data_IF_385400286835
#
_entry.id   IF_385400286835
#
_cell.length_a   1.000
_cell.length_b   1.000
_cell.length_c   1.000
_cell.angle_alpha   90.00
_cell.angle_beta   90.00
_cell.angle_gamma   90.00
#
_symmetry.space_group_name_H-M   'P 1'
#
loop_
_entity.id
_entity.type
_entity.pdbx_description
1 polymer ?
#
# COMPACT_ATOMS: atom_id res chain seq x y z
N UNK A 1 10.66 -19.70 9.51
CA UNK A 1 9.43 -18.89 8.42
C UNK A 1 9.36 -17.72 8.50
N UNK A 2 9.22 -17.25 6.78
CA UNK A 2 8.54 -15.88 6.85
C UNK A 2 7.45 -15.80 6.73
N UNK A 3 6.34 -15.55 7.19
CA UNK A 3 4.56 -16.19 6.84
C UNK A 3 4.33 -14.52 6.07
N UNK A 4 5.26 -13.65 6.52
CA UNK A 4 4.46 -11.75 6.21
C UNK A 4 5.44 -11.29 5.60
N UNK A 5 5.93 -10.73 4.24
CA UNK A 5 6.40 -9.53 3.69
C UNK A 5 5.58 -7.64 3.64
N UNK A 6 6.75 -7.28 4.18
CA UNK A 6 6.35 -5.82 4.34
C UNK A 6 7.61 -5.34 2.88
N UNK A 7 6.42 -4.47 1.78
CA UNK A 7 7.46 -4.18 1.32
C UNK A 7 7.27 -2.60 0.41
N UNK A 8 7.99 -1.51 1.49
CA UNK A 8 7.92 -0.44 1.50
C UNK A 8 8.07 0.37 -0.28
N UNK A 9 7.38 1.40 -0.55
CA UNK A 9 7.20 1.40 -1.91
C UNK A 9 6.59 3.05 -2.34
N UNK A 10 7.82 3.54 -2.63
CA UNK A 10 7.46 5.16 -3.14
C UNK A 10 7.71 5.54 -4.45
N UNK A 11 7.44 4.12 -5.56
CA UNK A 11 7.47 4.20 -6.66
C UNK A 11 8.79 4.95 -7.78
N UNK A 12 9.33 4.94 -6.81
CA UNK A 12 11.51 5.01 -7.42
C UNK A 12 11.39 3.63 -8.20
N UNK A 13 12.28 3.79 -8.99
CA UNK A 13 12.72 2.62 -10.28
C UNK A 13 13.69 2.15 -9.11
N UNK A 14 14.36 2.00 -7.91
CA UNK A 14 14.54 1.43 -6.76
C UNK A 14 13.73 0.09 -6.40
N UNK A 15 12.80 0.77 -5.62
CA UNK A 15 11.93 0.46 -4.90
C UNK A 15 10.59 -0.31 -6.19
N UNK A 16 10.78 -0.56 -7.47
CA UNK A 16 10.15 -1.52 -8.39
C UNK A 16 10.72 -2.79 -8.28
N UNK A 17 12.11 -2.44 -8.16
CA UNK A 17 12.96 -3.54 -8.48
C UNK A 17 12.97 -4.30 -7.00
N UNK A 18 12.46 -4.11 -6.16
CA UNK A 18 12.77 -4.29 -4.84
C UNK A 18 11.56 -4.99 -4.44
N UNK A 19 10.42 -4.12 -5.19
CA UNK A 19 8.98 -5.17 -5.34
C UNK A 19 9.03 -6.54 -6.15
N UNK A 20 9.93 -6.53 -7.12
CA UNK A 20 9.83 -7.67 -8.10
C UNK A 20 10.49 -8.99 -7.45
N UNK A 21 11.62 -8.26 -6.48
CA UNK A 21 12.57 -9.44 -6.00
C UNK A 21 11.68 -9.92 -4.67
N UNK A 22 10.83 -8.75 -3.92
CA UNK A 22 9.94 -9.44 -2.62
C UNK A 22 8.52 -10.28 -3.33
N UNK A 23 8.59 -10.19 -4.76
CA UNK A 23 7.58 -10.83 -4.95
C UNK A 23 7.73 -12.19 -5.51
N UNK A 24 8.93 -12.49 -5.68
CA UNK A 24 9.43 -13.38 -6.44
C UNK A 24 9.86 -14.40 -4.51
N UNK A 25 10.47 -13.57 -3.57
CA UNK A 25 10.62 -14.30 -2.64
C UNK A 25 9.44 -15.29 -1.66
N UNK A 26 8.51 -13.71 -1.85
CA UNK A 26 6.86 -14.26 -1.21
C UNK A 26 6.27 -15.48 -1.89
N UNK A 27 6.22 -15.51 -3.44
CA UNK A 27 6.02 -16.81 -4.00
C UNK A 27 6.75 -18.42 -3.64
N UNK A 28 8.32 -18.52 -3.71
CA UNK A 28 8.60 -18.96 -3.06
C UNK A 28 8.36 -19.31 -1.57
N UNK A 29 8.37 -18.56 -0.74
CA UNK A 29 7.98 -18.89 0.64
C UNK A 29 6.47 -18.98 0.82
N UNK A 30 5.82 -18.93 0.16
CA UNK A 30 3.98 -19.07 0.06
C UNK A 30 3.66 -18.04 1.38
N UNK A 31 4.40 -16.56 1.46
CA UNK A 31 4.24 -15.87 1.98
C UNK A 31 3.43 -14.84 1.45
N UNK A 32 2.39 -13.97 2.52
CA UNK A 32 1.39 -12.92 1.97
C UNK A 32 2.59 -11.61 1.61
N UNK A 33 2.20 -10.65 1.09
CA UNK A 33 3.20 -9.32 0.36
C UNK A 33 1.99 -8.32 0.47
N UNK A 34 2.57 -7.87 1.25
CA UNK A 34 1.71 -6.22 2.13
C UNK A 34 2.38 -4.94 1.09
N UNK A 35 2.62 -4.36 0.71
CA UNK A 35 2.87 -2.83 -0.26
C UNK A 35 2.07 -1.88 1.01
N UNK A 36 3.06 -0.90 1.08
CA UNK A 36 2.76 0.46 1.94
C UNK A 36 3.75 1.34 1.55
N UNK A 37 2.90 2.52 1.77
CA UNK A 37 3.36 3.60 1.11
C UNK A 37 3.40 4.93 1.76
N UNK A 38 4.22 5.26 2.30
CA UNK A 38 4.18 6.68 3.67
C UNK A 38 4.11 7.77 2.91
N UNK A 39 3.19 8.91 3.08
CA UNK A 39 3.13 10.21 2.63
C UNK A 39 3.37 10.78 3.99
N UNK A 40 4.22 11.76 4.00
CA UNK A 40 5.03 12.77 5.07
C UNK A 40 3.92 13.77 5.08
N UNK A 41 3.42 13.92 6.24
CA UNK A 41 2.39 15.13 7.03
C UNK A 41 3.52 16.57 6.11
N UNK A 42 2.47 17.22 5.08
CA UNK A 42 3.25 18.46 4.85
C UNK A 42 3.46 19.43 6.80
N UNK A 43 4.53 20.16 6.64
CA UNK A 43 5.04 20.85 8.32
C UNK A 43 4.49 21.76 8.71
N UNK A 44 3.67 22.69 7.39
CA UNK A 44 3.36 23.94 7.97
C UNK A 44 2.29 24.36 6.38
N UNK A 45 1.06 23.80 6.38
CA UNK A 45 -0.01 24.67 5.68
C UNK A 45 -0.96 25.42 6.44
N UNK A 46 -0.87 26.48 6.44
CA UNK A 46 -1.83 27.36 7.30
C UNK A 46 -3.55 27.60 6.92
N UNK A 47 -3.66 26.81 5.11
CA UNK A 47 -4.21 27.08 4.53
C UNK A 47 -4.85 25.50 4.85
N UNK A 48 -5.86 24.84 5.54
CA UNK A 48 -7.01 23.54 5.68
C UNK A 48 -7.61 23.10 4.27
N UNK A 49 -7.46 24.13 2.95
CA UNK A 49 -7.83 23.93 1.50
C UNK A 49 -6.59 23.29 0.99
N UNK A 50 -5.40 24.36 0.83
CA UNK A 50 -4.31 23.93 0.65
C UNK A 50 -3.89 22.47 0.95
N UNK A 51 -3.71 22.20 2.06
CA UNK A 51 -3.75 21.11 3.07
C UNK A 51 -3.88 19.72 2.09
N UNK A 52 -5.67 19.85 1.98
CA UNK A 52 -6.17 18.79 1.62
C UNK A 52 -6.13 18.88 0.23
N UNK A 53 -5.86 19.87 -0.54
CA UNK A 53 -5.38 19.63 -2.16
C UNK A 53 -4.06 18.76 -2.76
N UNK A 54 -3.26 19.00 -1.71
CA UNK A 54 -1.97 18.42 -1.36
C UNK A 54 -1.84 17.37 -1.36
N UNK A 55 -2.29 16.72 -0.05
CA UNK A 55 -2.63 15.26 0.48
C UNK A 55 -3.59 14.91 -0.61
N UNK A 56 -4.53 15.05 -1.27
CA UNK A 56 -4.87 14.62 -2.71
C UNK A 56 -4.41 14.61 -3.63
N UNK A 57 -3.81 15.61 -3.54
CA UNK A 57 -2.73 15.11 -5.22
C UNK A 57 -1.69 14.06 -4.58
N UNK A 58 -1.15 14.37 -3.85
CA UNK A 58 0.02 12.82 -2.97
C UNK A 58 -1.09 11.66 -3.39
N UNK A 59 -2.02 11.15 -2.73
CA UNK A 59 -2.95 10.14 -2.78
C UNK A 59 -3.11 9.96 -4.17
N UNK A 60 -3.27 10.68 -4.77
CA UNK A 60 -3.74 10.46 -6.04
C UNK A 60 -2.57 10.34 -7.31
N UNK A 61 -1.68 10.37 -6.75
CA UNK A 61 0.04 10.12 -6.87
C UNK A 61 0.51 8.43 -6.74
N UNK A 62 0.07 8.32 -5.24
CA UNK A 62 0.04 7.04 -4.93
C UNK A 62 -0.49 6.19 -5.31
N UNK A 63 -1.58 6.02 -5.33
CA UNK A 63 -2.85 5.12 -6.21
C UNK A 63 -2.30 5.13 -7.71
N UNK A 64 -1.85 5.78 -8.08
CA UNK A 64 -1.24 5.47 -9.49
C UNK A 64 0.36 4.79 -9.82
N UNK A 65 0.89 4.94 -8.92
CA UNK A 65 1.65 4.31 -8.84
C UNK A 65 1.70 2.57 -8.19
N UNK A 66 0.48 2.19 -7.57
CA UNK A 66 0.35 1.15 -7.06
C UNK A 66 -0.37 0.43 -8.09
N UNK A 67 -1.19 0.82 -9.07
CA UNK A 67 -1.41 0.05 -10.33
C UNK A 67 -0.29 -0.59 -11.06
N UNK A 68 0.64 -0.09 -11.13
CA UNK A 68 1.98 -0.61 -11.71
C UNK A 68 2.43 -2.03 -10.74
N UNK A 69 2.59 -1.57 -9.15
CA UNK A 69 2.47 -2.66 -8.43
C UNK A 69 1.95 -3.48 -8.70
N UNK A 70 0.50 -3.71 -8.59
CA UNK A 70 -0.44 -4.79 -8.62
C UNK A 70 -0.22 -5.38 -9.90
N UNK A 71 0.12 -4.79 -10.82
CA UNK A 71 0.04 -5.51 -12.14
C UNK A 71 1.35 -5.97 -12.42
N UNK A 72 2.29 -5.72 -11.28
CA UNK A 72 3.59 -7.13 -11.66
C UNK A 72 3.34 -7.91 -10.37
N UNK A 73 2.11 -7.70 -9.48
CA UNK A 73 2.23 -8.46 -8.15
C UNK A 73 0.74 -9.65 -9.23
N UNK A 74 0.16 -9.14 -10.10
CA UNK A 74 -0.88 -9.92 -10.42
C UNK A 74 -0.44 -10.98 -11.71
N UNK A 75 0.70 -10.30 -12.29
CA UNK A 75 1.13 -11.45 -13.36
C UNK A 75 2.24 -12.51 -12.60
N UNK A 76 2.84 -12.39 -11.25
CA UNK A 76 3.07 -13.15 -10.29
C UNK A 76 2.49 -14.38 -9.42
N UNK A 77 1.04 -13.99 -9.90
CA UNK A 77 -0.18 -14.31 -9.50
C UNK A 77 0.02 -14.43 -7.55
N UNK A 78 0.53 -13.16 -7.07
CA UNK A 78 0.19 -12.81 -5.65
C UNK A 78 -0.97 -11.75 -4.93
N UNK A 79 -1.90 -11.60 -4.55
CA UNK A 79 -2.35 -10.78 -3.49
C UNK A 79 -1.85 -9.83 -3.29
N UNK A 80 -1.60 -8.27 -3.57
CA UNK A 80 -1.01 -7.37 -3.02
C UNK A 80 -1.94 -6.22 -2.26
N UNK A 81 -2.00 -6.68 -0.96
CA UNK A 81 -2.90 -5.38 0.01
C UNK A 81 -1.88 -4.18 -0.13
N UNK A 82 -2.42 -2.79 -0.84
CA UNK A 82 -1.62 -2.15 -0.36
C UNK A 82 -2.27 -1.14 0.42
N UNK A 83 -1.45 -0.31 0.99
CA UNK A 83 -1.24 0.38 2.49
C UNK A 83 -0.76 1.95 2.16
N UNK A 84 -1.40 2.85 2.04
CA UNK A 84 -1.02 4.60 2.04
C UNK A 84 -1.42 5.10 3.08
N UNK A 85 -0.39 5.45 3.75
CA UNK A 85 -0.91 6.15 5.34
C UNK A 85 0.05 7.22 5.66
N UNK A 86 -0.37 8.20 6.34
CA UNK A 86 0.45 9.51 6.81
C UNK A 86 0.67 9.68 7.65
N UNK A 87 2.30 9.97 8.09
CA UNK A 87 3.12 10.25 9.04
C UNK A 87 4.68 10.07 8.54
N UNK A 88 5.46 10.05 9.65
CA UNK A 88 6.76 10.14 9.72
C UNK A 88 7.17 8.26 9.42
N UNK A 89 8.19 8.42 8.09
CA UNK A 89 8.23 6.99 7.80
C UNK A 89 8.61 5.81 8.79
N UNK A 90 9.39 6.30 9.81
CA UNK A 90 10.25 5.41 10.46
C UNK A 90 8.96 4.90 11.91
N UNK A 91 8.28 5.74 12.05
CA UNK A 91 7.19 5.79 13.19
C UNK A 91 6.16 4.67 12.44
N UNK A 92 5.56 5.12 11.45
CA UNK A 92 4.62 4.21 10.50
C UNK A 92 5.09 2.67 10.33
N UNK A 93 6.51 2.46 9.84
CA UNK A 93 6.79 1.18 9.32
C UNK A 93 7.19 0.26 10.92
N UNK A 94 7.65 1.40 11.95
CA UNK A 94 7.96 0.43 13.34
C UNK A 94 6.48 -0.13 13.65
N UNK A 95 5.66 1.07 13.73
CA UNK A 95 4.00 0.59 14.31
C UNK A 95 3.76 -0.71 12.74
N UNK A 96 3.81 -0.65 11.83
CA UNK A 96 3.10 -2.01 10.99
C UNK A 96 3.89 -3.25 11.30
N UNK A 97 5.32 -3.01 11.50
CA UNK A 97 5.65 -4.45 12.26
C UNK A 97 5.28 -5.10 13.02
N UNK A 98 5.20 -3.96 14.29
CA UNK A 98 4.85 -4.23 15.87
C UNK A 98 3.51 -4.81 15.93
N UNK A 99 2.57 -4.10 15.08
CA UNK A 99 0.85 -4.03 15.51
C UNK A 99 0.69 -5.61 14.71
N UNK A 100 1.63 -5.77 13.85
CA UNK A 100 0.51 -6.91 13.11
C UNK A 100 -0.40 -6.66 12.15
N UNK A 101 -0.83 -5.51 12.75
CA UNK A 101 -2.17 -4.53 12.45
C UNK A 101 -1.67 -3.40 11.31
N UNK A 102 -2.39 -3.51 10.34
CA UNK A 102 -2.84 -2.50 9.17
C UNK A 102 -2.88 -1.25 10.38
N UNK A 103 -2.46 -0.42 10.88
CA UNK A 103 -2.94 1.19 11.04
C UNK A 103 -3.84 1.44 10.08
N UNK A 104 -5.40 1.82 10.32
CA UNK A 104 -6.80 1.93 9.36
C UNK A 104 -6.06 3.26 8.63
N UNK A 105 -6.30 3.68 7.25
CA UNK A 105 -5.61 5.14 6.78
C UNK A 105 -6.46 6.02 7.40
N UNK A 106 -6.02 7.06 8.30
CA UNK A 106 -6.84 8.29 8.21
C UNK A 106 -7.30 8.83 7.44
N UNK A 107 -8.31 8.72 7.07
CA UNK A 107 -9.29 9.25 5.92
C UNK A 107 -8.58 9.04 4.21
N UNK A 108 -9.64 7.96 3.93
CA UNK A 108 -9.76 7.74 2.69
C UNK A 108 -11.42 7.70 2.35
N UNK A 109 -12.04 8.56 2.71
CA UNK A 109 -13.35 8.87 2.71
C UNK A 109 -13.70 9.08 1.12
N UNK A 110 -13.30 7.93 0.26
CA UNK A 110 -13.96 7.46 -1.54
C UNK A 110 -14.35 6.17 -1.71
N UNK A 111 -15.78 6.18 -1.36
CA UNK A 111 -16.27 4.94 -1.82
C UNK A 111 -15.51 3.47 -2.63
N UNK A 112 -15.45 2.43 -1.84
CA UNK A 112 -14.95 1.37 -2.55
C UNK A 112 -16.49 0.95 -2.87
N UNK A 113 -17.61 1.61 -4.03
CA UNK A 113 -18.36 0.87 -4.07
C UNK A 113 -18.00 -0.08 -5.23
N UNK A 114 -17.80 -1.31 -4.72
CA UNK A 114 -17.97 -2.72 -5.72
C UNK A 114 -17.77 -3.64 -4.74
N UNK A 115 -18.57 -4.35 -3.97
CA UNK A 115 -18.35 -5.86 -3.48
C UNK A 115 -19.03 -6.64 -4.59
N UNK A 116 -18.53 -6.50 -5.49
CA UNK A 116 -18.85 -8.09 -6.36
C UNK A 116 -18.32 -9.36 -5.78
N UNK A 117 -19.32 -9.88 -4.40
CA UNK A 117 -19.59 -11.17 -4.50
C UNK A 117 -20.20 -12.27 -5.88
N UNK A 118 -18.54 -12.55 -6.20
CA UNK A 118 -19.22 -13.76 -7.13
C UNK A 118 -18.60 -14.61 -5.97
N UNK A 119 -18.91 -15.86 -5.35
CA UNK A 119 -18.82 -16.60 -5.13
C UNK A 119 -20.48 -17.79 -5.25
N UNK A 120 -20.76 -18.25 -6.77
CA UNK A 120 -21.71 -19.29 -6.90
C UNK A 120 -20.91 -20.65 -5.84
N UNK A 121 -21.98 -21.25 -5.32
CA UNK A 121 -22.30 -22.75 -4.86
C UNK A 121 -22.72 -23.20 -4.72
N UNK A 122 -23.17 -24.53 -6.17
CA UNK A 122 -24.02 -25.30 -5.75
C UNK A 122 -24.38 -26.28 -5.11
N UNK A 123 -26.00 -26.33 -4.67
CA UNK A 123 -26.08 -27.66 -4.62
C UNK A 123 -27.67 -27.40 -4.80
#
# INVERSE_FOLDING_TARGET
MFNKLLVVYDGSPEAKKALKEGLKLAKMAGSECHLVRVLKKPKQVPNSELFRQEVASELTFAEKEFVGARFLASQAGIDLPTHTVLGEACEVLKNFVVAGHIPMPAQANTACHSRSRVSASLR
#
